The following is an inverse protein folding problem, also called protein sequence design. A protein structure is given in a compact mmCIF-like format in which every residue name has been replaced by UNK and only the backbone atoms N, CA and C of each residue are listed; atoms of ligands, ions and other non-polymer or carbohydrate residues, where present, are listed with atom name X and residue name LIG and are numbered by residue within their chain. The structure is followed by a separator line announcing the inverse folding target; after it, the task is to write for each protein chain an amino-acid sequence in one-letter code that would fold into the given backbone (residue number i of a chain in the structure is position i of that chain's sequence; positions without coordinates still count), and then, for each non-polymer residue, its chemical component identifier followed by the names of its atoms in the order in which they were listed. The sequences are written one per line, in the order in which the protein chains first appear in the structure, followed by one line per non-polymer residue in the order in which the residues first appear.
data_IF_749033783322
#
_entry.id   IF_749033783322
#
_cell.length_a   1.000
_cell.length_b   1.000
_cell.length_c   1.000
_cell.angle_alpha   90.00
_cell.angle_beta   90.00
_cell.angle_gamma   90.00
#
_symmetry.space_group_name_H-M   'P 1'
#
loop_
_entity.id
_entity.type
_entity.pdbx_description
1 polymer ?
#
# COMPACT_ATOMS: atom_id res chain seq x y z
N UNK A 1 3.41 -18.26 23.82
CA UNK A 1 3.35 -17.77 22.58
C UNK A 1 2.35 -17.70 21.84
N UNK A 2 1.59 -16.59 21.09
CA UNK A 2 0.24 -16.19 20.26
C UNK A 2 1.43 -16.29 18.42
N UNK A 3 0.35 -17.79 18.06
CA UNK A 3 0.56 -17.93 16.62
C UNK A 3 -1.07 -18.29 16.07
N UNK A 4 -0.65 -17.58 14.60
CA UNK A 4 -2.28 -17.52 14.09
C UNK A 4 -1.88 -18.58 12.80
N UNK A 5 -3.01 -19.75 12.55
CA UNK A 5 -3.06 -20.60 11.34
C UNK A 5 -3.00 -19.81 9.72
N UNK A 6 -2.41 -20.53 9.01
CA UNK A 6 -2.63 -20.19 7.34
C UNK A 6 -3.57 -19.53 7.52
N UNK A 7 -4.64 -20.70 7.88
CA UNK A 7 -6.24 -20.30 7.26
C UNK A 7 -6.79 -18.56 8.34
N UNK A 8 -6.17 -18.25 9.59
CA UNK A 8 -6.02 -16.89 9.77
C UNK A 8 -5.48 -16.04 8.97
N UNK A 9 -4.09 -16.07 8.96
CA UNK A 9 -3.41 -15.48 7.94
C UNK A 9 -3.74 -15.20 6.78
N UNK A 10 -4.80 -15.84 5.90
CA UNK A 10 -5.10 -15.89 4.79
C UNK A 10 -6.26 -14.85 4.82
N UNK A 11 -7.24 -14.68 5.80
CA UNK A 11 -8.44 -14.43 6.22
C UNK A 11 -8.09 -12.72 6.46
N UNK A 12 -7.11 -12.28 7.20
CA UNK A 12 -6.84 -11.07 7.03
C UNK A 12 -6.32 -10.59 6.13
N UNK A 13 -5.49 -11.50 5.17
CA UNK A 13 -4.81 -11.07 3.72
C UNK A 13 -6.26 -10.68 3.34
N UNK A 14 -6.95 -11.47 3.22
CA UNK A 14 -8.43 -11.44 2.19
C UNK A 14 -8.80 -10.11 2.63
N UNK A 15 -8.96 -9.50 3.63
CA UNK A 15 -9.72 -8.23 4.75
C UNK A 15 -9.18 -7.15 3.84
N UNK A 16 -7.73 -7.44 3.48
CA UNK A 16 -6.69 -6.45 3.00
C UNK A 16 -7.02 -5.94 1.85
N UNK A 17 -6.77 -6.96 1.13
CA UNK A 17 -7.25 -7.08 -0.44
C UNK A 17 -8.39 -6.52 -0.93
N UNK A 18 -9.76 -6.96 -0.26
CA UNK A 18 -11.38 -6.39 -0.29
C UNK A 18 -11.16 -4.98 0.25
N UNK A 19 -10.55 -4.35 1.13
CA UNK A 19 -10.61 -3.30 1.43
C UNK A 19 -9.87 -2.45 0.45
N UNK A 20 -8.11 -2.84 -0.18
CA UNK A 20 -7.58 -2.20 -1.05
C UNK A 20 -8.48 -2.20 -2.36
N UNK A 21 -9.49 -3.10 -2.86
CA UNK A 21 -10.20 -2.56 -3.93
C UNK A 21 -8.97 -2.71 -5.34
N UNK A 22 -9.77 -2.79 -6.55
CA UNK A 22 -9.36 -2.85 -7.48
C UNK A 22 -8.47 -1.37 -7.48
N UNK A 23 -7.25 -1.68 -8.89
CA UNK A 23 -6.64 -0.55 -8.68
C UNK A 23 -5.90 0.53 -7.63
N UNK A 24 -5.63 0.19 -6.75
CA UNK A 24 -5.19 0.81 -5.58
C UNK A 24 -3.54 1.61 -5.82
N UNK A 25 -3.23 2.16 -5.41
CA UNK A 25 -2.23 3.12 -5.73
C UNK A 25 -1.11 3.07 -4.47
N UNK A 26 -0.33 2.63 -5.42
CA UNK A 26 1.48 2.57 -4.47
C UNK A 26 2.27 4.16 -4.44
N UNK A 27 2.00 4.90 -3.67
CA UNK A 27 2.33 6.54 -3.32
C UNK A 27 4.06 6.02 -2.78
N UNK A 28 4.80 6.63 -3.46
CA UNK A 28 6.00 6.98 -3.08
C UNK A 28 6.55 8.21 -2.31
N UNK A 29 6.71 8.81 -1.38
CA UNK A 29 6.91 9.86 -0.91
C UNK A 29 8.71 10.01 -0.25
N UNK A 30 8.70 11.72 -0.23
CA UNK A 30 10.21 12.05 0.55
C UNK A 30 9.56 12.93 1.75
N UNK A 31 10.22 12.91 2.72
CA UNK A 31 10.17 13.45 4.03
C UNK A 31 10.01 12.62 5.20
N UNK A 32 8.90 13.27 6.04
CA UNK A 32 8.96 12.65 7.59
C UNK A 32 7.72 12.38 7.60
N UNK A 33 7.59 10.61 7.69
CA UNK A 33 6.64 9.26 7.96
C UNK A 33 5.55 10.14 8.28
N UNK A 34 3.95 9.99 8.35
CA UNK A 34 3.42 10.59 9.87
C UNK A 34 3.13 9.16 10.07
N UNK A 35 3.00 9.53 11.56
CA UNK A 35 2.95 9.41 12.77
C UNK A 35 1.63 7.64 13.02
N UNK A 36 0.88 7.74 11.97
CA UNK A 36 0.29 7.02 11.49
C UNK A 36 -0.87 6.45 9.82
N UNK A 37 -1.17 5.76 9.55
CA UNK A 37 -1.83 6.00 8.56
C UNK A 37 -2.91 6.49 8.36
N UNK A 38 -3.98 7.04 9.31
CA UNK A 38 -4.74 7.96 9.38
C UNK A 38 -4.47 9.33 9.83
N UNK A 39 -3.44 9.37 9.29
CA UNK A 39 -2.55 11.05 9.28
C UNK A 39 -2.44 11.87 7.74
N UNK A 40 -3.45 12.41 7.92
CA UNK A 40 -2.91 13.08 6.14
C UNK A 40 -1.54 13.27 5.96
N UNK A 41 -1.23 13.10 4.41
CA UNK A 41 0.06 13.88 4.20
C UNK A 41 -0.20 15.81 4.29
N UNK A 42 0.93 15.92 4.85
CA UNK A 42 0.92 17.91 4.68
C UNK A 42 2.34 18.37 4.14
N UNK A 43 3.50 18.14 4.38
CA UNK A 43 4.57 18.47 3.75
C UNK A 43 5.34 17.70 3.35
N UNK A 44 4.97 16.02 2.87
CA UNK A 44 6.01 15.21 2.80
C UNK A 44 5.88 15.40 1.34
N UNK A 45 6.78 15.15 -0.03
CA UNK A 45 6.73 15.19 -1.40
C UNK A 45 6.37 14.00 -1.95
N UNK A 46 5.17 14.05 -2.99
CA UNK A 46 5.06 12.82 -3.73
C UNK A 46 6.31 12.43 -4.62
N UNK A 47 6.67 11.52 -4.74
CA UNK A 47 7.70 11.30 -5.54
C UNK A 47 7.42 10.56 -6.57
N UNK A 48 6.67 9.73 -6.77
CA UNK A 48 5.49 8.99 -7.55
C UNK A 48 4.56 8.21 -7.28
N UNK A 49 3.51 7.81 -7.89
CA UNK A 49 2.21 6.94 -7.74
C UNK A 49 2.39 6.05 -8.82
N UNK A 50 2.37 4.66 -8.47
CA UNK A 50 2.35 3.75 -9.14
C UNK A 50 1.19 3.01 -8.91
N UNK A 51 0.13 2.77 -10.37
CA UNK A 51 -1.36 1.61 -10.01
C UNK A 51 -0.48 0.32 -10.11
N UNK A 52 -1.66 -0.28 -9.16
CA UNK A 52 -1.44 -1.61 -8.87
C UNK A 52 -2.89 -1.85 -9.91
N UNK A 53 -2.60 -2.36 -11.22
CA UNK A 53 -4.11 -3.19 -12.20
C UNK A 53 -4.24 -4.04 -11.39
N UNK A 54 -5.46 -3.68 -11.51
CA UNK A 54 -6.65 -5.29 -11.15
C UNK A 54 -6.39 -4.80 -9.77
N UNK A 55 -6.58 -6.65 -9.11
CA UNK A 55 -6.66 -6.81 -7.71
C UNK A 55 -5.51 -6.38 -6.76
N UNK A 56 -5.43 -6.23 -5.40
CA UNK A 56 -4.49 -5.59 -5.06
C UNK A 56 -3.04 -6.94 -4.78
N UNK A 57 -3.53 -7.67 -4.58
CA UNK A 57 -2.48 -9.19 -4.36
C UNK A 57 -3.20 -10.41 -4.70
N UNK A 58 -2.44 -11.54 -3.97
CA UNK A 58 -3.16 -12.88 -3.51
C UNK A 58 -2.03 -13.28 -2.57
N UNK A 59 -2.56 -14.18 -1.74
CA UNK A 59 -2.32 -15.00 -0.30
C UNK A 59 -2.38 -16.55 -0.73
N UNK A 60 -1.11 -16.64 0.23
CA UNK A 60 -1.15 -18.50 -0.22
C UNK A 60 -0.28 -18.60 0.93
N UNK A 61 -0.61 -19.52 1.95
CA UNK A 61 0.07 -19.90 3.02
C UNK A 61 -0.06 -19.07 4.00
N UNK A 62 -0.97 -17.58 3.96
CA UNK A 62 -0.53 -16.52 4.92
C UNK A 62 0.42 -15.86 4.73
N UNK A 63 1.22 -15.59 3.14
CA UNK A 63 1.84 -14.48 2.72
C UNK A 63 0.96 -13.53 1.43
N UNK A 64 1.00 -12.33 1.84
CA UNK A 64 0.44 -11.34 1.01
C UNK A 64 1.10 -11.10 -0.13
N UNK A 65 1.11 -11.40 -1.78
CA UNK A 65 2.03 -10.79 -2.89
C UNK A 65 1.54 -9.83 -3.29
N UNK A 66 1.83 -8.77 -3.57
CA UNK A 66 1.21 -7.85 -4.50
C UNK A 66 1.36 -8.08 -5.64
N UNK A 67 -0.15 -7.55 -6.16
CA UNK A 67 -0.32 -7.37 -7.63
C UNK A 67 1.36 -6.92 -8.34
N UNK A 68 1.53 -6.83 -9.84
CA UNK A 68 2.24 -6.10 -10.24
C UNK A 68 1.67 -4.60 -10.33
N UNK A 69 3.08 -3.24 -10.28
CA UNK A 69 2.30 -2.41 -10.23
C UNK A 69 3.22 -1.71 -11.92
N UNK A 70 2.02 -0.53 -12.35
CA UNK A 70 2.69 -0.12 -13.25
C UNK A 70 3.53 0.99 -13.20
N UNK A 71 4.48 0.71 -13.94
CA UNK A 71 5.43 1.56 -14.01
C UNK A 71 5.11 3.25 -14.28
N UNK A 72 6.02 4.44 -13.70
CA UNK A 72 5.06 5.56 -13.89
C UNK A 72 6.23 6.93 -13.62
N UNK A 73 6.48 7.74 -14.26
CA UNK A 73 7.63 8.47 -14.22
C UNK A 73 7.32 9.37 -13.43
N UNK A 74 8.65 9.26 -12.25
CA UNK A 74 8.65 10.19 -11.23
C UNK A 74 7.69 11.24 -11.13
N UNK A 75 6.91 12.04 -10.37
CA UNK A 75 6.80 13.41 -10.51
C UNK A 75 7.22 14.31 -9.48
N UNK A 76 8.06 14.26 -8.90
CA UNK A 76 8.68 14.75 -7.40
C UNK A 76 10.00 14.27 -8.10
N UNK A 77 11.13 15.21 -7.07
CA UNK A 77 12.81 14.68 -6.63
C UNK A 77 12.95 14.41 -5.00
N UNK A 78 14.00 13.84 -4.65
CA UNK A 78 14.01 13.57 -3.41
C UNK A 78 14.20 12.04 -3.41
N UNK A 79 14.90 11.76 -1.74
CA UNK A 79 15.09 10.50 -1.69
C UNK A 79 14.01 10.34 -0.77
N UNK A 80 13.74 8.71 -1.87
CA UNK A 80 12.16 8.20 -1.30
C UNK A 80 12.62 7.43 0.53
N UNK A 81 11.40 7.91 1.64
CA UNK A 81 11.84 7.71 2.81
C UNK A 81 10.65 6.56 3.41
N UNK A 82 9.33 6.69 2.82
CA UNK A 82 8.26 5.81 3.20
C UNK A 82 7.74 5.74 2.38
N UNK A 83 6.27 4.96 1.79
CA UNK A 83 5.38 4.86 0.97
C UNK A 83 4.00 4.78 1.72
N UNK A 84 2.75 5.06 1.24
CA UNK A 84 1.63 4.83 1.17
C UNK A 84 0.47 4.41 0.48
N UNK A 85 -0.63 2.97 0.58
CA UNK A 85 -0.98 2.91 -0.55
C UNK A 85 -2.42 3.15 -0.15
N UNK A 86 -2.86 3.52 -1.17
CA UNK A 86 -4.15 4.31 -1.26
C UNK A 86 -5.44 3.20 -2.22
N UNK A 87 -6.64 3.33 -1.64
CA UNK A 87 -7.38 2.74 -3.01
C UNK A 87 -7.40 3.79 -4.06
N UNK A 88 -8.27 3.26 -4.58
CA UNK A 88 -8.68 4.50 -6.21
C UNK A 88 -9.05 5.61 -5.71
N UNK A 89 -9.86 5.67 -4.55
CA UNK A 89 -10.76 6.57 -4.48
C UNK A 89 -10.14 7.71 -3.53
N UNK A 90 -8.71 7.36 -3.08
CA UNK A 90 -8.03 7.92 -2.15
C UNK A 90 -7.97 7.25 -0.70
N UNK A 91 -8.96 6.42 -0.38
CA UNK A 91 -8.67 5.92 0.83
C UNK A 91 -7.41 5.46 1.43
N UNK A 92 -6.95 5.86 2.31
CA UNK A 92 -5.54 5.15 3.22
C UNK A 92 -5.83 3.49 3.48
N UNK A 93 -4.99 2.88 2.90
CA UNK A 93 -4.90 1.03 3.29
C UNK A 93 -3.54 0.91 4.07
N UNK A 94 -2.51 1.95 3.57
CA UNK A 94 -1.65 1.49 4.94
C UNK A 94 0.01 2.10 4.27
N UNK A 95 0.50 2.31 5.07
CA UNK A 95 1.84 3.43 5.33
C UNK A 95 3.11 2.39 5.47
N UNK A 96 4.15 2.41 5.16
CA UNK A 96 5.31 1.43 5.18
C UNK A 96 6.39 1.98 5.43
#
# INVERSE_FOLDING_TARGET
MLYYSYGTRNAQNQGLITYAGTNAIFNIYAGTQPANANTAITTQTLLVALPISGVFGTDVNGTLTLSAVTPTTSVGSGTATFFRITQSGGAVVMDG
#
